data_IF_037128001719
#
_entry.id   IF_037128001719
#
_cell.length_a   1.000
_cell.length_b   1.000
_cell.length_c   1.000
_cell.angle_alpha   90.00
_cell.angle_beta   90.00
_cell.angle_gamma   90.00
#
_symmetry.space_group_name_H-M   'P 1'
#
loop_
_entity.id
_entity.type
_entity.pdbx_description
1 polymer ?
#
# COMPACT_ATOMS: atom_id res chain seq x y z
N UNK A 1 -4.84 -35.39 48.06
CA UNK A 1 -3.96 -34.72 47.82
C UNK A 1 -3.95 -34.63 46.44
N UNK A 2 -4.60 -33.78 45.80
CA UNK A 2 -4.07 -33.67 43.62
C UNK A 2 -3.90 -31.95 43.80
N UNK A 3 -2.39 -31.70 43.36
CA UNK A 3 -2.21 -30.44 43.37
C UNK A 3 -1.60 -29.75 41.94
N UNK A 4 -3.02 -28.78 41.45
CA UNK A 4 -3.57 -28.44 40.21
C UNK A 4 -2.10 -27.31 40.38
N UNK A 5 -1.44 -27.26 39.14
CA UNK A 5 -0.12 -26.12 38.50
C UNK A 5 -0.87 -25.43 37.55
N UNK A 6 -1.09 -24.62 37.75
CA UNK A 6 -1.41 -23.34 37.01
C UNK A 6 0.19 -23.06 36.64
N UNK A 7 0.14 -23.02 35.21
CA UNK A 7 0.98 -22.57 34.41
C UNK A 7 0.42 -21.10 34.20
N UNK A 8 1.32 -19.90 34.36
CA UNK A 8 0.98 -18.69 33.91
C UNK A 8 1.42 -18.88 32.28
N UNK A 9 0.38 -18.36 32.11
CA UNK A 9 0.44 -17.98 30.14
C UNK A 9 0.43 -16.38 30.34
N UNK A 10 1.87 -15.86 30.37
CA UNK A 10 1.91 -14.59 30.32
C UNK A 10 2.17 -13.84 28.35
N UNK A 11 0.45 -13.30 28.37
CA UNK A 11 0.26 -13.12 26.88
C UNK A 11 0.94 -11.68 26.62
N UNK A 12 2.32 -12.22 26.05
CA UNK A 12 3.11 -11.61 25.01
C UNK A 12 2.03 -10.51 24.07
N UNK A 13 0.81 -10.21 23.75
CA UNK A 13 0.39 -9.50 23.31
C UNK A 13 0.10 -7.96 23.58
N UNK A 14 0.27 -7.81 25.29
CA UNK A 14 0.14 -6.52 26.00
C UNK A 14 1.00 -5.39 25.53
N UNK A 15 2.32 -6.10 24.84
CA UNK A 15 3.43 -4.64 24.73
C UNK A 15 3.02 -4.35 23.50
N UNK A 16 2.38 -4.76 22.75
CA UNK A 16 2.07 -4.32 21.09
C UNK A 16 1.20 -3.15 21.23
N UNK A 17 0.39 -2.85 22.21
CA UNK A 17 -0.54 -2.10 22.24
C UNK A 17 0.01 -0.62 22.63
N UNK A 18 1.31 -0.29 22.17
CA UNK A 18 1.76 1.27 23.13
C UNK A 18 2.68 1.92 22.06
N UNK A 19 2.02 1.68 20.73
CA UNK A 19 2.40 2.60 19.72
C UNK A 19 1.54 3.47 18.98
N UNK A 20 0.65 4.28 20.08
CA UNK A 20 -0.37 4.70 19.42
C UNK A 20 -0.23 6.35 19.45
N UNK A 21 -0.11 6.94 18.64
CA UNK A 21 -0.80 8.60 18.44
C UNK A 21 0.55 9.71 19.48
N UNK A 22 1.67 9.34 18.75
CA UNK A 22 2.84 10.85 18.94
C UNK A 22 3.08 11.19 17.44
N UNK A 23 2.49 12.26 17.53
CA UNK A 23 2.90 13.22 16.05
C UNK A 23 4.67 12.74 15.25
N UNK A 24 5.07 12.11 14.41
CA UNK A 24 6.22 11.52 13.90
C UNK A 24 7.15 12.26 14.12
N UNK A 25 8.30 11.52 14.39
CA UNK A 25 10.08 11.67 14.70
C UNK A 25 9.95 10.76 13.00
N UNK A 26 10.63 11.53 11.83
CA UNK A 26 10.50 10.91 10.85
C UNK A 26 11.00 9.35 10.31
N UNK A 27 12.09 8.96 11.77
CA UNK A 27 12.82 7.97 11.72
C UNK A 27 12.47 6.60 12.07
N UNK A 28 10.96 6.92 13.16
CA UNK A 28 10.39 5.70 13.65
C UNK A 28 10.74 4.36 12.87
N UNK A 29 11.24 3.18 13.45
CA UNK A 29 11.15 2.14 13.03
C UNK A 29 10.21 1.14 13.26
N UNK A 30 9.81 0.06 13.19
CA UNK A 30 8.99 -0.87 13.92
C UNK A 30 9.23 -2.38 13.32
N UNK A 31 9.20 -3.95 13.81
CA UNK A 31 9.06 -4.73 13.77
C UNK A 31 8.33 -5.22 12.73
N UNK A 32 8.90 -6.62 11.95
CA UNK A 32 7.51 -6.45 11.32
C UNK A 32 6.93 -7.78 12.10
N UNK A 33 5.23 -7.49 12.17
CA UNK A 33 4.84 -8.90 12.41
C UNK A 33 5.29 -10.24 11.96
N UNK A 34 5.80 -10.40 10.63
CA UNK A 34 6.17 -11.74 9.65
C UNK A 34 6.88 -12.50 9.96
N UNK A 35 8.22 -11.34 9.64
CA UNK A 35 9.61 -11.98 9.82
C UNK A 35 10.34 -11.49 10.84
N UNK A 36 9.75 -10.49 11.62
CA UNK A 36 10.67 -9.82 12.88
C UNK A 36 11.76 -8.63 12.23
N UNK A 37 12.24 -8.25 11.22
CA UNK A 37 12.97 -7.13 10.48
C UNK A 37 12.38 -5.80 10.43
N UNK A 38 13.13 -5.47 10.98
CA UNK A 38 12.87 -4.22 11.97
C UNK A 38 12.98 -2.98 10.43
N UNK A 39 11.63 -2.41 10.21
CA UNK A 39 11.71 -1.88 9.12
C UNK A 39 11.52 -0.18 9.13
N UNK A 40 11.55 0.48 8.46
CA UNK A 40 11.04 2.14 8.66
C UNK A 40 9.25 2.17 8.67
N UNK A 41 9.00 2.73 9.79
CA UNK A 41 7.28 3.07 9.90
C UNK A 41 6.53 2.95 8.67
N UNK A 42 6.82 4.40 7.74
CA UNK A 42 6.21 4.67 6.66
C UNK A 42 6.31 3.63 5.17
N UNK A 43 7.97 2.55 5.36
CA UNK A 43 7.79 1.15 4.52
C UNK A 43 7.05 -0.04 4.57
N UNK A 44 6.49 0.17 5.66
CA UNK A 44 5.88 -1.15 6.14
C UNK A 44 4.83 -1.71 5.03
N UNK A 45 4.05 -1.25 4.68
CA UNK A 45 2.77 -1.56 3.89
C UNK A 45 3.89 -2.16 2.92
N UNK A 46 4.72 -1.43 2.41
CA UNK A 46 5.32 -1.96 1.15
C UNK A 46 5.89 -2.99 1.49
N UNK A 47 6.79 -3.21 2.31
CA UNK A 47 7.62 -4.62 3.16
C UNK A 47 6.19 -5.47 2.88
N UNK A 48 5.21 -5.53 3.96
CA UNK A 48 3.80 -6.56 3.96
C UNK A 48 3.62 -6.96 2.70
N UNK A 49 3.50 -6.19 1.44
CA UNK A 49 2.97 -6.34 0.59
C UNK A 49 3.66 -7.44 -0.39
N UNK A 50 5.11 -7.19 -0.51
CA UNK A 50 6.03 -8.53 -0.42
C UNK A 50 5.85 -9.82 0.22
N UNK A 51 5.91 -9.33 1.35
CA UNK A 51 5.02 -11.50 2.11
C UNK A 51 3.89 -11.74 1.55
N UNK A 52 2.77 -10.98 1.62
CA UNK A 52 1.20 -11.27 0.68
C UNK A 52 1.48 -11.41 -0.85
N UNK A 53 2.02 -10.66 -1.20
CA UNK A 53 2.51 -11.73 -3.13
C UNK A 53 3.23 -12.46 -3.02
N UNK A 54 4.26 -12.97 -2.03
CA UNK A 54 4.94 -13.91 -2.16
C UNK A 54 4.22 -15.62 -1.69
N UNK A 55 3.61 -15.01 -0.68
CA UNK A 55 2.24 -16.31 0.31
C UNK A 55 1.31 -16.88 -1.28
N UNK A 56 0.91 -15.66 -1.71
CA UNK A 56 -0.16 -15.83 -2.45
C UNK A 56 0.53 -16.87 -3.77
N UNK A 57 1.81 -16.60 -4.18
CA UNK A 57 2.42 -17.04 -4.98
C UNK A 57 3.03 -18.52 -4.68
N UNK A 58 2.68 -19.34 -3.15
CA UNK A 58 3.05 -19.91 -3.38
C UNK A 58 4.73 -20.20 -2.58
N UNK A 59 5.50 -18.88 -2.64
CA UNK A 59 6.36 -18.78 -2.70
C UNK A 59 6.78 -18.68 -0.83
N UNK A 60 7.42 -19.81 0.01
CA UNK A 60 7.76 -19.97 1.12
C UNK A 60 8.83 -19.05 1.65
N UNK A 61 8.82 -18.60 2.70
CA UNK A 61 9.69 -18.19 3.42
C UNK A 61 9.18 -18.45 4.76
N UNK A 62 11.13 -18.05 5.77
CA UNK A 62 10.72 -18.87 7.06
C UNK A 62 9.97 -18.11 7.52
N UNK A 63 8.75 -18.98 8.53
CA UNK A 63 7.89 -18.14 9.32
C UNK A 63 6.79 -17.17 8.74
N UNK A 64 6.48 -17.61 7.99
CA UNK A 64 5.23 -17.14 7.04
C UNK A 64 3.89 -17.38 8.19
N UNK A 65 3.22 -16.62 8.54
CA UNK A 65 1.85 -16.29 8.97
C UNK A 65 1.35 -15.08 8.25
N UNK A 66 0.82 -15.33 6.98
CA UNK A 66 0.27 -14.56 6.17
C UNK A 66 -0.89 -15.64 5.62
N UNK A 67 -1.95 -14.61 6.35
CA UNK A 67 -3.30 -15.03 5.60
C UNK A 67 -3.88 -15.43 4.53
N UNK A 68 -4.29 -16.78 4.00
CA UNK A 68 -4.58 -17.07 2.34
C UNK A 68 -6.17 -16.09 1.85
N UNK A 69 -6.95 -15.66 3.04
CA UNK A 69 -7.98 -14.87 2.70
C UNK A 69 -7.61 -13.53 3.11
N UNK A 70 -7.78 -12.45 2.53
CA UNK A 70 -8.06 -11.17 2.54
C UNK A 70 -7.18 -10.93 3.77
N UNK A 71 -5.65 -10.89 3.47
CA UNK A 71 -4.66 -10.78 4.36
C UNK A 71 -4.22 -8.64 4.59
N UNK A 72 -4.19 -8.63 6.16
CA UNK A 72 -4.57 -7.22 6.10
C UNK A 72 -2.56 -6.72 5.09
N UNK A 73 -2.91 -5.51 4.73
CA UNK A 73 -1.35 -4.93 4.38
C UNK A 73 -0.64 -3.95 5.21
N UNK A 74 -1.13 -4.71 6.88
CA UNK A 74 0.07 -3.91 8.06
C UNK A 74 0.49 -4.80 8.68
N UNK A 75 -0.41 -6.30 8.62
CA UNK A 75 0.26 -7.15 9.41
C UNK A 75 -0.01 -8.97 9.12
N UNK A 76 -0.61 -8.64 7.48
CA UNK A 76 -0.89 -10.20 6.97
C UNK A 76 -1.85 -10.81 7.53
N UNK A 77 -2.61 -10.90 8.53
CA UNK A 77 -3.94 -11.61 9.13
C UNK A 77 -5.18 -10.83 9.12
N UNK A 78 -6.39 -11.78 8.72
CA UNK A 78 -7.48 -11.73 8.08
C UNK A 78 -8.05 -10.43 9.17
N UNK A 79 -9.48 -10.11 8.98
CA UNK A 79 -9.81 -9.19 10.28
C UNK A 79 -9.68 -7.87 10.15
N UNK A 80 -9.19 -7.33 9.18
CA UNK A 80 -8.40 -5.52 9.63
C UNK A 80 -8.71 -4.98 8.36
N UNK A 81 -10.51 -4.75 7.68
CA UNK A 81 -10.71 -3.93 7.13
C UNK A 81 -9.77 -2.81 6.72
N UNK A 82 -9.49 -2.30 5.30
CA UNK A 82 -9.00 -0.71 5.26
C UNK A 82 -10.32 0.02 4.16
N UNK A 83 -10.32 1.00 5.02
CA UNK A 83 -11.39 2.05 4.74
C UNK A 83 -10.37 3.48 4.30
N UNK A 84 -11.50 4.10 2.97
CA UNK A 84 -10.44 5.44 2.74
C UNK A 84 -11.42 5.96 3.60
N UNK A 85 -10.71 7.21 4.18
CA UNK A 85 -11.14 8.46 5.25
C UNK A 85 -10.71 9.91 4.25
N UNK A 86 -11.61 10.54 4.55
CA UNK A 86 -11.48 12.10 4.13
C UNK A 86 -11.45 12.88 5.28
N UNK A 87 -10.06 13.54 6.04
CA UNK A 87 -10.62 13.93 6.78
C UNK A 87 -10.28 15.39 6.66
N UNK A 88 -11.02 16.05 6.63
CA UNK A 88 -11.55 17.50 6.86
C UNK A 88 -11.36 18.02 5.64
N UNK A 89 -10.26 19.10 5.44
CA UNK A 89 -10.23 19.62 3.85
C UNK A 89 -9.63 19.04 3.14
N UNK A 90 -8.81 18.10 3.37
CA UNK A 90 -7.67 17.60 2.92
C UNK A 90 -8.24 17.01 1.64
N UNK A 91 -8.15 17.42 0.41
CA UNK A 91 -7.97 17.17 -1.13
C UNK A 91 -8.00 15.62 -1.07
N UNK A 92 -7.28 14.46 -0.39
CA UNK A 92 -6.64 13.41 -0.73
C UNK A 92 -7.15 12.69 0.18
N UNK A 93 -7.78 11.11 0.14
CA UNK A 93 -8.36 10.11 1.42
C UNK A 93 -6.57 9.78 1.65
N UNK A 94 -7.13 9.50 2.89
CA UNK A 94 -6.11 8.07 3.67
C UNK A 94 -6.27 7.02 4.28
N UNK A 95 -5.54 6.25 3.81
CA UNK A 95 -6.28 4.39 4.48
C UNK A 95 -6.35 4.98 5.77
N UNK A 96 -7.27 4.15 6.45
CA UNK A 96 -7.73 4.28 7.91
C UNK A 96 -8.11 2.41 8.10
N UNK A 97 -7.49 2.13 9.13
CA UNK A 97 -7.89 0.09 9.43
C UNK A 97 -7.53 0.16 10.82
N UNK A 98 -8.93 -0.73 11.89
CA UNK A 98 -8.60 -1.15 13.15
C UNK A 98 -7.28 -1.86 13.30
N UNK A 99 -6.31 -2.51 12.87
CA UNK A 99 -5.14 -3.00 12.63
C UNK A 99 -4.67 -2.04 13.41
N UNK A 100 -3.80 -2.68 14.53
CA UNK A 100 -2.96 -2.29 15.76
C UNK A 100 -1.53 -1.81 14.63
N UNK A 101 -1.09 -2.26 13.47
CA UNK A 101 0.02 -1.56 12.68
C UNK A 101 -0.03 -0.54 11.81
N UNK A 102 -1.59 -0.42 11.57
CA UNK A 102 -1.88 0.54 10.57
C UNK A 102 -0.84 1.63 10.66
N UNK A 103 -0.93 1.62 9.19
CA UNK A 103 0.13 3.59 9.11
C UNK A 103 -0.79 4.73 8.27
N UNK A 104 -0.53 5.59 8.48
CA UNK A 104 -0.82 6.93 7.44
C UNK A 104 0.25 6.50 6.51
N UNK A 105 -0.80 6.84 5.21
CA UNK A 105 0.44 6.86 4.33
C UNK A 105 -0.05 7.52 2.78
N UNK A 106 0.42 8.60 1.90
CA UNK A 106 0.08 8.73 0.63
C UNK A 106 -0.18 7.75 -0.30
N UNK A 107 -1.54 7.07 -0.87
CA UNK A 107 -1.98 6.43 -1.11
C UNK A 107 -1.69 6.95 -2.99
N UNK A 108 -1.17 8.47 -3.28
CA UNK A 108 -0.48 8.33 -4.61
C UNK A 108 0.74 8.29 -4.48
N UNK A 109 1.56 8.22 -3.89
CA UNK A 109 2.71 7.97 -3.63
C UNK A 109 3.48 6.24 -3.66
N UNK A 110 2.28 5.75 -2.61
CA UNK A 110 2.60 4.23 -2.88
C UNK A 110 1.94 3.46 -3.77
N UNK A 111 1.18 4.02 -4.64
CA UNK A 111 0.66 3.67 -6.18
C UNK A 111 1.71 3.50 -7.25
N UNK A 112 2.96 4.21 -6.50
CA UNK A 112 4.01 4.19 -7.39
C UNK A 112 4.86 3.62 -6.75
N UNK A 113 5.83 2.24 -8.04
CA UNK A 113 6.76 1.57 -7.21
C UNK A 113 7.92 1.99 -7.24
N UNK A 114 8.95 2.25 -6.30
CA UNK A 114 10.09 3.29 -5.77
C UNK A 114 11.21 1.84 -5.88
N UNK A 115 12.38 2.30 -5.83
CA UNK A 115 13.65 1.53 -5.40
C UNK A 115 13.43 1.02 -4.09
N UNK A 116 12.92 1.88 -2.76
CA UNK A 116 12.58 1.75 -2.12
C UNK A 116 11.37 1.43 -1.14
N UNK A 117 10.79 1.17 -1.65
CA UNK A 117 9.29 1.13 -1.86
C UNK A 117 8.93 0.19 -2.92
N UNK A 118 8.85 -1.23 -2.98
CA UNK A 118 8.59 -1.67 -4.75
C UNK A 118 6.93 -1.78 -4.76
N UNK A 119 6.64 -2.19 -4.12
CA UNK A 119 5.32 -2.87 -3.61
C UNK A 119 3.58 -2.10 -3.91
N UNK A 120 3.30 -1.98 -4.68
CA UNK A 120 2.07 -1.02 -4.81
C UNK A 120 0.69 -1.07 -4.18
N UNK A 121 1.06 -2.28 -3.40
CA UNK A 121 -0.32 -2.43 -2.17
C UNK A 121 -1.21 -1.14 -1.93
N UNK A 122 -1.66 -0.79 -2.53
CA UNK A 122 -2.42 0.32 -1.76
C UNK A 122 -4.14 -0.27 -1.98
N UNK A 123 -4.93 0.49 -1.10
CA UNK A 123 -6.11 -0.04 -1.18
C UNK A 123 -6.73 0.88 -1.95
N UNK A 124 -7.36 0.08 -2.97
CA UNK A 124 -8.55 0.60 -4.21
C UNK A 124 -9.69 0.18 -4.48
N UNK A 125 -10.83 1.50 -5.07
CA UNK A 125 -12.46 0.77 -4.53
C UNK A 125 -12.42 0.05 -5.76
N UNK A 126 -13.62 -1.02 -5.61
CA UNK A 126 -14.15 -1.83 -6.48
C UNK A 126 -15.17 -1.22 -6.96
N UNK A 127 -15.52 -0.86 -8.34
CA UNK A 127 -16.53 -0.26 -8.79
C UNK A 127 -17.86 -1.42 -9.35
N UNK A 128 -17.34 -2.32 -8.99
CA UNK A 128 -18.21 -3.72 -8.79
C UNK A 128 -19.32 -3.32 -8.00
N UNK A 129 -18.55 -3.51 -6.19
CA UNK A 129 -19.59 -3.00 -5.81
C UNK A 129 -20.49 -2.10 -5.63
N UNK A 130 -21.81 -2.61 -5.63
CA UNK A 130 -23.25 -1.69 -5.71
C UNK A 130 -23.07 -0.43 -4.25
N UNK A 131 -23.05 0.82 -4.72
CA UNK A 131 -23.50 1.93 -4.41
C UNK A 131 -24.29 2.04 -2.97
N UNK A 132 -25.47 0.66 -2.97
CA UNK A 132 -26.51 1.03 -1.82
C UNK A 132 -26.00 1.35 -0.38
N UNK A 133 -25.21 0.88 -0.25
CA UNK A 133 -24.46 1.73 0.96
C UNK A 133 -23.37 2.63 0.32
N UNK A 134 -23.38 4.14 1.15
CA UNK A 134 -22.14 4.91 0.62
C UNK A 134 -20.90 4.49 0.30
N UNK A 135 -20.63 3.56 0.28
CA UNK A 135 -18.81 3.00 0.29
C UNK A 135 -18.92 2.31 -0.39
N UNK A 136 -18.57 2.35 -1.61
CA UNK A 136 -17.31 1.44 -2.74
C UNK A 136 -16.40 0.51 -1.44
N UNK A 137 -16.51 -0.76 -1.56
CA UNK A 137 -15.57 -1.69 -0.52
C UNK A 137 -14.25 -1.22 -1.28
N UNK A 138 -13.36 -0.91 -0.22
CA UNK A 138 -11.98 -0.49 -0.32
C UNK A 138 -11.23 -1.54 -0.12
N UNK A 139 -10.43 -2.08 -1.09
CA UNK A 139 -9.71 -3.66 -1.14
C UNK A 139 -8.01 -3.08 -1.67
N UNK A 140 -7.24 -4.12 -0.47
CA UNK A 140 -6.03 -3.91 -1.07
C UNK A 140 -5.49 -4.31 -2.78
N UNK A 141 -4.97 -3.40 -3.45
CA UNK A 141 -4.51 -4.18 -4.91
C UNK A 141 -4.17 -5.50 -4.92
N UNK A 142 -3.50 -6.60 -3.84
CA UNK A 142 -3.25 -7.41 -3.97
C UNK A 142 -4.09 -8.42 -3.73
N UNK A 143 -5.33 -8.06 -3.03
CA UNK A 143 -6.50 -8.72 -2.63
C UNK A 143 -7.65 -8.63 -3.66
N UNK A 144 -7.56 -7.68 -4.54
CA UNK A 144 -8.57 -7.85 -5.25
C UNK A 144 -9.40 -8.81 -6.56
N UNK A 145 -8.15 -9.49 -6.48
CA UNK A 145 -8.31 -10.74 -7.63
C UNK A 145 -9.53 -12.08 -6.86
N UNK A 146 -9.33 -11.41 -5.74
CA UNK A 146 -9.99 -12.56 -4.81
C UNK A 146 -11.03 -11.73 -4.09
N UNK A 147 -11.14 -10.99 -3.71
CA UNK A 147 -12.43 -10.19 -3.73
C UNK A 147 -13.47 -10.04 -4.65
N UNK A 148 -13.28 -10.01 -5.89
CA UNK A 148 -13.79 -10.09 -7.35
C UNK A 148 -14.54 -11.70 -7.21
N UNK A 149 -13.46 -13.01 -6.97
CA UNK A 149 -14.08 -14.38 -6.96
C UNK A 149 -14.83 -14.54 -5.92
N UNK A 150 -14.66 -14.31 -5.16
CA UNK A 150 -15.86 -14.48 -3.80
C UNK A 150 -16.83 -13.62 -3.48
N UNK A 151 -16.84 -12.31 -4.00
CA UNK A 151 -17.99 -11.34 -3.82
C UNK A 151 -18.80 -10.69 -4.91
N UNK A 152 -17.75 -11.34 -6.38
CA UNK A 152 -18.71 -10.92 -7.42
C UNK A 152 -18.62 -12.29 -8.31
N UNK A 153 -19.07 -13.68 -8.12
CA UNK A 153 -18.37 -15.03 -8.46
C UNK A 153 -19.90 -15.08 -9.39
N UNK A 154 -21.05 -14.50 -9.24
CA UNK A 154 -22.25 -14.41 -10.56
C UNK A 154 -21.84 -13.61 -11.70
N UNK A 155 -20.69 -12.88 -11.60
CA UNK A 155 -19.87 -12.09 -12.75
C UNK A 155 -19.55 -13.22 -13.92
N UNK A 156 -20.12 -13.09 -15.06
CA UNK A 156 -19.51 -14.17 -16.33
C UNK A 156 -18.37 -14.22 -16.24
N UNK A 157 -17.41 -15.26 -16.36
CA UNK A 157 -15.91 -14.93 -16.47
C UNK A 157 -15.24 -14.91 -17.87
N UNK A 158 -16.01 -14.99 -18.89
CA UNK A 158 -16.14 -13.98 -19.83
C UNK A 158 -15.87 -12.73 -20.20
N UNK A 159 -16.88 -12.20 -18.99
CA UNK A 159 -16.58 -10.84 -19.48
C UNK A 159 -15.52 -9.84 -18.71
N UNK A 160 -15.01 -9.15 -19.66
CA UNK A 160 -13.95 -8.21 -19.09
C UNK A 160 -13.65 -6.99 -18.18
N UNK A 161 -13.67 -7.32 -16.94
CA UNK A 161 -12.64 -6.19 -15.90
C UNK A 161 -13.16 -4.67 -16.31
N UNK A 162 -13.83 -3.71 -15.97
CA UNK A 162 -14.07 -2.42 -16.34
C UNK A 162 -12.04 -2.40 -16.43
N UNK A 163 -11.96 -1.41 -17.65
CA UNK A 163 -10.37 -1.61 -17.39
C UNK A 163 -9.21 -0.59 -16.79
N UNK A 164 -10.54 0.53 -16.40
CA UNK A 164 -9.43 1.17 -15.12
C UNK A 164 -9.45 0.06 -13.79
N UNK A 165 -10.33 -0.79 -13.94
CA UNK A 165 -10.26 -1.73 -12.53
C UNK A 165 -8.78 -2.83 -12.20
N UNK A 166 -8.89 -3.31 -14.01
CA UNK A 166 -7.34 -4.52 -14.27
C UNK A 166 -6.31 -3.67 -14.62
N UNK A 167 -6.34 -2.10 -15.44
CA UNK A 167 -5.19 -1.59 -14.93
C UNK A 167 -4.39 -1.45 -13.33
N UNK A 168 -5.45 -0.76 -12.50
CA UNK A 168 -5.42 -0.57 -10.83
C UNK A 168 -4.65 -2.27 -10.32
N UNK A 169 -5.03 -3.28 -11.08
CA UNK A 169 -5.10 -4.20 -10.36
C UNK A 169 -3.70 -4.97 -10.62
N UNK A 170 -3.55 -4.63 -12.02
CA UNK A 170 -1.81 -5.27 -12.31
C UNK A 170 -0.73 -4.87 -11.72
N UNK A 171 -0.28 -6.27 -11.31
CA UNK A 171 1.03 -5.90 -10.82
C UNK A 171 2.09 -6.30 -11.53
N UNK A 172 2.81 -5.07 -12.02
CA UNK A 172 4.01 -5.29 -12.90
C UNK A 172 4.82 -6.04 -12.79
N UNK A 173 5.92 -6.95 -13.66
CA UNK A 173 7.00 -7.42 -14.01
C UNK A 173 8.21 -7.17 -12.89
N UNK A 174 8.01 -5.64 -13.03
CA UNK A 174 9.39 -4.80 -12.22
C UNK A 174 9.11 -4.80 -11.00
N UNK A 175 8.08 -4.56 -10.44
CA UNK A 175 7.77 -4.70 -8.87
C UNK A 175 7.60 -6.34 -8.63
N UNK A 176 7.08 -7.11 -9.11
CA UNK A 176 7.59 -8.71 -8.74
C UNK A 176 9.08 -8.88 -8.61
N UNK A 177 9.70 -8.67 -9.80
CA UNK A 177 11.45 -8.87 -9.12
C UNK A 177 11.70 -7.74 -8.28
N UNK A 178 11.19 -6.71 -7.78
CA UNK A 178 11.98 -5.67 -7.05
C UNK A 178 11.32 -6.27 -5.76
N UNK A 179 10.43 -6.77 -5.34
CA UNK A 179 9.79 -7.65 -4.27
C UNK A 179 10.32 -9.55 -3.96
N UNK A 180 11.37 -9.79 -4.68
CA UNK A 180 12.03 -10.65 -5.22
C UNK A 180 11.36 -12.12 -5.18
N UNK A 181 10.32 -11.85 -6.55
CA UNK A 181 9.87 -12.82 -6.91
C UNK A 181 10.71 -13.36 -7.91
N UNK A 182 11.25 -14.75 -7.69
CA UNK A 182 11.97 -15.72 -8.91
C UNK A 182 11.45 -15.24 -10.13
N UNK A 183 12.48 -15.14 -11.22
CA UNK A 183 11.83 -14.53 -12.80
C UNK A 183 11.07 -16.13 -13.34
N UNK A 184 11.05 -16.95 -13.36
CA UNK A 184 10.56 -18.61 -13.40
C UNK A 184 8.97 -18.30 -13.08
N UNK A 185 8.71 -17.66 -12.21
CA UNK A 185 7.72 -17.84 -11.59
C UNK A 185 6.94 -16.24 -12.29
N UNK A 186 7.28 -15.26 -13.45
CA UNK A 186 6.94 -14.26 -13.06
C UNK A 186 6.17 -14.35 -14.94
N UNK A 187 5.03 -14.22 -15.39
CA UNK A 187 4.28 -13.87 -16.71
C UNK A 187 4.97 -13.20 -17.18
N UNK A 188 5.11 -13.69 -18.32
CA UNK A 188 5.54 -12.86 -19.59
C UNK A 188 5.30 -11.60 -20.24
N UNK A 189 3.96 -11.00 -19.76
CA UNK A 189 3.32 -9.65 -20.74
C UNK A 189 3.46 -8.85 -20.08
N UNK A 190 4.66 -8.14 -20.31
CA UNK A 190 4.55 -6.70 -20.17
C UNK A 190 4.77 -5.57 -21.43
N UNK A 191 3.63 -6.56 -22.74
CA UNK A 191 3.71 -5.42 -23.65
C UNK A 191 2.39 -4.40 -23.43
N UNK A 192 2.42 -3.94 -22.78
CA UNK A 192 0.88 -2.63 -22.64
C UNK A 192 1.86 -1.37 -23.10
N UNK A 193 1.71 -1.12 -24.42
CA UNK A 193 2.91 0.28 -24.74
C UNK A 193 2.39 1.91 -23.38
N UNK A 194 3.16 1.92 -22.84
CA UNK A 194 3.05 3.51 -22.22
C UNK A 194 3.29 4.62 -23.12
N UNK A 195 2.70 5.56 -23.78
CA UNK A 195 3.24 6.69 -23.97
C UNK A 195 4.16 7.37 -23.42
N UNK A 196 5.20 7.75 -23.85
CA UNK A 196 6.40 8.26 -23.26
C UNK A 196 6.37 9.72 -22.40
N UNK A 197 6.17 9.25 -21.35
CA UNK A 197 6.51 10.51 -20.30
C UNK A 197 7.31 11.57 -20.55
N UNK A 198 7.16 12.46 -21.20
CA UNK A 198 8.12 13.65 -21.83
C UNK A 198 8.03 14.59 -20.26
N UNK A 199 9.59 14.18 -19.90
CA UNK A 199 10.03 14.97 -18.80
C UNK A 199 9.96 16.55 -19.15
N UNK A 200 9.19 17.53 -18.28
CA UNK A 200 8.79 18.70 -18.07
C UNK A 200 10.04 19.16 -17.19
N UNK A 201 11.29 19.75 -17.34
CA UNK A 201 12.09 20.38 -16.67
C UNK A 201 11.42 21.53 -16.05
N UNK A 202 11.10 21.85 -14.96
CA UNK A 202 10.71 22.97 -14.88
C UNK A 202 11.99 23.94 -15.02
N UNK A 203 12.51 24.58 -15.25
CA UNK A 203 13.39 25.81 -15.45
C UNK A 203 12.39 27.02 -14.52
N UNK A 204 13.50 27.17 -13.50
CA UNK A 204 13.44 28.50 -12.77
C UNK A 204 13.77 29.78 -13.14
N UNK A 205 13.04 30.55 -13.87
CA UNK A 205 13.45 32.07 -14.71
C UNK A 205 13.59 32.64 -13.12
N UNK A 206 14.64 33.56 -12.54
CA UNK A 206 14.99 33.97 -11.69
C UNK A 206 14.85 35.50 -12.54
N UNK A 207 13.89 36.62 -12.33
CA UNK A 207 14.18 38.07 -13.09
C UNK A 207 14.90 39.02 -11.99
N UNK A 208 15.87 38.91 -12.27
CA UNK A 208 16.69 40.44 -11.65
C UNK A 208 16.04 41.12 -12.41
N UNK A 209 15.65 42.21 -12.10
CA UNK A 209 15.33 43.95 -12.40
C UNK A 209 16.25 44.94 -11.93
N UNK A 210 17.35 45.17 -12.52
CA UNK A 210 18.01 46.27 -12.47
C UNK A 210 17.28 47.90 -12.97
N UNK A 211 16.87 48.91 -11.91
CA UNK A 211 16.52 49.62 -12.18
C UNK A 211 17.84 50.89 -12.67
N UNK A 212 17.64 51.59 -13.85
CA UNK A 212 18.79 52.28 -13.76
C UNK A 212 17.85 53.64 -13.61
N UNK A 213 18.13 54.83 -12.79
CA UNK A 213 17.63 55.99 -13.09
C UNK A 213 18.36 56.73 -13.98
N UNK A 214 17.90 57.21 -14.87
CA UNK A 214 18.58 58.18 -15.46
C UNK A 214 18.71 59.85 -14.94
N UNK A 215 18.94 60.55 -14.96
CA UNK A 215 19.32 61.78 -14.83
C UNK A 215 19.92 62.71 -16.11
N UNK A 216 18.58 63.69 -16.20
CA UNK A 216 18.74 64.50 -17.61
C UNK A 216 18.72 66.03 -16.81
N UNK A 217 20.03 66.88 -16.96
CA UNK A 217 20.22 67.94 -16.77
C UNK A 217 19.28 68.75 -17.35
N UNK A 218 18.87 70.15 -17.46
CA UNK A 218 17.96 71.04 -18.49
C UNK A 218 19.18 72.54 -18.14
N UNK A 219 19.87 72.78 -19.03
CA UNK A 219 19.91 74.02 -19.19
C UNK A 219 18.73 74.50 -20.37
#
# INVERSE_FOLDING_TARGET
MAGCRFSAFVSETATRQLLTKQPGNADKTIECPVCEKTVKHKVLCSHMGGHILRAQMGISEDNINVSMVDPCGFCSQSGHPVQLVKEGWKRTFQPSSSCPFSIIFSIGAAANSTKTSPSTNVPIQCPLCLSSSSDHSTILKYNMAHHISAVHSGLNPNQPLPLALAMAMKITRSEQQALGIPLDLISGDDELQTPASGKRKRAATRSTVHGEASKRSKD
#
